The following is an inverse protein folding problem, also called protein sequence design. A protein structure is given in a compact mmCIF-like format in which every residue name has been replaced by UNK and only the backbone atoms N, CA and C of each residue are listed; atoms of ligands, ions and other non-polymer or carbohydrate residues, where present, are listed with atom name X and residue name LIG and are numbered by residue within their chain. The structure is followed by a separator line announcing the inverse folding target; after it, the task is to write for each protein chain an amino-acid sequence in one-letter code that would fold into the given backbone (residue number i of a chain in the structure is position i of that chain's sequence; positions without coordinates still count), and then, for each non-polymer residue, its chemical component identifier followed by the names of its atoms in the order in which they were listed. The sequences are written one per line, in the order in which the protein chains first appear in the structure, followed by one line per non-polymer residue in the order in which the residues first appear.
data_IF_372714376101
#
_entry.id   IF_372714376101
#
_cell.length_a   1.000
_cell.length_b   1.000
_cell.length_c   1.000
_cell.angle_alpha   90.00
_cell.angle_beta   90.00
_cell.angle_gamma   90.00
#
_symmetry.space_group_name_H-M   'P 1'
#
loop_
_entity.id
_entity.type
_entity.pdbx_description
1 polymer ?
#
# COMPACT_ATOMS: atom_id res chain seq x y z
N UNK A 1 -6.83 -6.00 22.88
CA UNK A 1 -5.43 -6.38 21.58
C UNK A 1 -5.82 -7.69 21.63
N UNK A 2 -6.00 -8.24 19.95
CA UNK A 2 -6.29 -9.26 19.38
C UNK A 2 -5.25 -9.51 18.38
N UNK A 3 -4.21 -10.31 18.36
CA UNK A 3 -3.14 -10.45 16.73
C UNK A 3 -4.22 -11.84 15.86
N UNK A 4 -4.10 -10.74 14.86
CA UNK A 4 -4.23 -11.48 13.25
C UNK A 4 -3.18 -11.74 12.22
N UNK A 5 -3.16 -13.01 12.18
CA UNK A 5 -2.08 -13.83 11.74
C UNK A 5 -2.59 -13.96 10.20
N UNK A 6 -1.63 -13.32 8.90
CA UNK A 6 -1.61 -13.55 7.91
C UNK A 6 -0.39 -14.51 7.48
N UNK A 7 -0.45 -15.46 7.24
CA UNK A 7 0.10 -16.42 6.12
C UNK A 7 0.13 -16.22 5.00
N UNK A 8 1.29 -16.44 4.53
CA UNK A 8 1.87 -15.81 3.06
C UNK A 8 3.15 -17.10 2.66
N UNK A 9 2.91 -17.77 1.36
CA UNK A 9 3.96 -18.75 0.77
C UNK A 9 5.13 -17.84 0.30
N UNK A 10 6.20 -17.61 0.53
CA UNK A 10 6.89 -17.43 0.41
C UNK A 10 8.34 -18.14 -0.82
N UNK A 11 7.91 -19.14 -1.16
CA UNK A 11 8.36 -19.83 -2.23
C UNK A 11 8.82 -21.01 -1.86
N UNK A 12 8.93 -21.71 -2.59
CA UNK A 12 10.05 -23.28 -2.35
C UNK A 12 9.28 -24.44 -1.11
N UNK A 13 7.95 -23.87 -1.27
CA UNK A 13 6.82 -24.60 -0.02
C UNK A 13 7.13 -23.77 1.23
N UNK A 14 7.57 -22.86 1.29
CA UNK A 14 8.13 -21.84 3.03
C UNK A 14 6.52 -20.93 3.11
N UNK A 15 6.81 -21.39 4.49
CA UNK A 15 5.39 -20.22 4.60
C UNK A 15 6.17 -19.38 5.62
N UNK A 16 5.45 -17.63 5.52
CA UNK A 16 6.05 -16.89 6.66
C UNK A 16 4.57 -16.43 7.09
N UNK A 17 4.57 -15.48 8.37
CA UNK A 17 3.41 -15.71 8.80
C UNK A 17 3.71 -13.83 9.59
N UNK A 18 2.49 -13.00 9.12
CA UNK A 18 2.98 -11.64 9.26
C UNK A 18 1.80 -11.58 10.62
N UNK A 19 2.40 -11.36 11.94
CA UNK A 19 1.01 -10.68 12.78
C UNK A 19 0.93 -8.89 13.01
N UNK A 20 -0.02 -9.18 13.39
CA UNK A 20 -0.87 -7.49 13.34
C UNK A 20 -1.95 -7.49 14.71
N UNK A 21 -1.34 -6.56 15.44
CA UNK A 21 -2.35 -6.32 16.38
C UNK A 21 -3.03 -5.19 15.65
N UNK A 22 -4.66 -5.45 16.34
CA UNK A 22 -5.64 -5.40 15.87
C UNK A 22 -6.12 -4.40 16.98
N UNK A 23 -7.04 -3.11 17.11
CA UNK A 23 -7.77 -2.82 18.19
C UNK A 23 -9.41 -2.62 17.69
N UNK A 24 -10.43 -3.38 18.26
CA UNK A 24 -11.72 -3.34 18.37
C UNK A 24 -12.93 -2.01 18.75
N UNK A 25 -11.73 -0.94 19.13
CA UNK A 25 -12.24 0.62 19.32
C UNK A 25 -11.19 1.57 18.99
N UNK A 26 -10.80 1.94 18.38
CA UNK A 26 -10.39 3.39 18.18
C UNK A 26 -10.39 3.71 16.38
N UNK A 27 -9.31 3.85 16.00
CA UNK A 27 -9.18 5.08 14.64
C UNK A 27 -9.06 4.05 13.61
N UNK A 28 -9.65 4.16 12.48
CA UNK A 28 -9.63 2.99 11.27
C UNK A 28 -8.67 2.19 10.87
N UNK A 29 -7.35 3.64 10.92
CA UNK A 29 -6.22 2.49 10.54
C UNK A 29 -5.92 1.40 11.65
N UNK A 30 -6.51 1.28 12.54
CA UNK A 30 -6.17 0.33 13.75
C UNK A 30 -6.49 -1.17 13.40
N UNK A 31 -7.37 -1.33 12.54
CA UNK A 31 -8.30 -2.74 12.27
C UNK A 31 -7.04 -3.15 10.71
N UNK A 32 -7.14 -4.68 10.05
CA UNK A 32 -6.95 -5.04 8.90
C UNK A 32 -7.87 -5.21 8.23
N UNK A 33 -8.38 -4.37 7.14
CA UNK A 33 -9.48 -4.51 6.06
C UNK A 33 -8.93 -5.35 5.32
N UNK A 34 -10.38 -5.99 4.71
CA UNK A 34 -10.52 -6.99 3.49
C UNK A 34 -9.79 -6.72 2.36
N UNK A 35 -10.06 -5.43 2.02
CA UNK A 35 -9.02 -5.06 1.09
C UNK A 35 -7.15 -5.11 1.00
N UNK A 36 -6.76 -5.09 2.78
CA UNK A 36 -5.26 -5.39 2.75
C UNK A 36 -5.28 -6.64 2.75
N UNK A 37 -6.08 -7.80 3.20
CA UNK A 37 -5.76 -9.01 2.68
C UNK A 37 -5.58 -9.61 1.37
N UNK A 38 -6.43 -9.34 0.93
CA UNK A 38 -6.67 -9.49 -0.91
C UNK A 38 -5.50 -9.03 -1.33
N UNK A 39 -4.95 -7.61 -1.09
CA UNK A 39 -3.68 -7.03 -1.76
C UNK A 39 -2.62 -7.46 -1.35
N UNK A 40 -2.03 -7.87 -0.05
CA UNK A 40 -1.55 -8.95 0.27
C UNK A 40 -0.70 -10.43 0.06
N UNK A 41 -1.87 -10.83 -0.19
CA UNK A 41 -2.23 -11.89 -0.70
C UNK A 41 -2.60 -12.15 -2.53
N UNK A 42 -2.60 -10.81 -2.96
CA UNK A 42 -2.32 -11.26 -4.59
C UNK A 42 -0.63 -10.20 -4.97
N UNK A 43 -0.07 -9.76 -3.99
CA UNK A 43 1.10 -9.87 -3.87
C UNK A 43 2.07 -11.09 -3.74
N UNK A 44 1.29 -11.91 -3.19
CA UNK A 44 2.16 -13.43 -3.14
C UNK A 44 2.07 -14.03 -4.35
N UNK A 45 0.87 -13.83 -5.24
CA UNK A 45 0.67 -14.28 -6.68
C UNK A 45 1.74 -13.85 -7.54
N UNK A 46 2.44 -12.58 -7.14
CA UNK A 46 3.17 -11.51 -8.42
C UNK A 46 4.82 -11.63 -7.45
N UNK A 47 5.36 -12.67 -6.59
CA UNK A 47 6.20 -11.89 -5.47
C UNK A 47 7.35 -11.69 -6.08
N UNK A 48 7.93 -12.29 -7.50
CA UNK A 48 8.92 -12.25 -8.12
C UNK A 48 9.32 -11.07 -8.73
N UNK A 49 7.81 -9.93 -8.86
CA UNK A 49 8.26 -8.43 -9.00
C UNK A 49 8.30 -7.99 -8.16
N UNK A 50 8.33 -8.39 -6.78
CA UNK A 50 8.37 -7.46 -5.35
C UNK A 50 9.76 -8.21 -4.93
N UNK A 51 10.62 -8.82 -5.17
CA UNK A 51 11.51 -9.20 -4.76
C UNK A 51 13.31 -8.48 -4.80
N UNK A 52 13.52 -7.84 -4.07
CA UNK A 52 14.53 -7.33 -3.60
C UNK A 52 14.22 -4.89 -4.09
N UNK A 53 12.97 -5.34 -4.29
CA UNK A 53 12.37 -3.68 -4.80
C UNK A 53 12.24 -3.03 -3.57
N UNK A 54 12.43 -1.44 -3.82
CA UNK A 54 11.81 -0.06 -2.96
C UNK A 54 10.29 -0.42 -3.13
N UNK A 55 9.68 -0.45 -1.83
CA UNK A 55 8.32 -0.38 -1.61
C UNK A 55 7.58 0.69 -0.58
N UNK A 56 6.51 1.30 -1.07
CA UNK A 56 6.17 2.65 -0.36
C UNK A 56 4.53 2.13 0.27
N UNK A 57 4.43 1.92 1.33
CA UNK A 57 2.68 1.72 1.30
C UNK A 57 2.36 2.78 2.40
N UNK A 58 1.24 3.37 1.17
CA UNK A 58 0.67 4.70 1.91
C UNK A 58 -0.56 4.64 2.53
N UNK A 59 -1.04 5.22 3.81
CA UNK A 59 -1.99 4.46 4.93
C UNK A 59 -2.02 3.44 5.26
N UNK A 60 -1.01 2.93 5.76
CA UNK A 60 -0.85 1.78 6.17
C UNK A 60 -1.49 0.75 7.19
N UNK A 61 -2.24 1.91 8.13
CA UNK A 61 -3.06 1.66 9.20
C UNK A 61 -2.03 0.47 10.33
N UNK A 62 -2.65 -0.56 10.02
CA UNK A 62 -1.94 -2.05 10.69
C UNK A 62 -0.69 -2.43 10.22
N UNK A 63 0.37 -1.50 9.08
CA UNK A 63 1.12 -2.18 8.00
C UNK A 63 0.92 -3.57 7.36
N UNK A 64 -0.14 -3.84 7.16
CA UNK A 64 -0.72 -5.61 6.67
C UNK A 64 0.12 -6.17 5.15
N UNK A 65 -0.17 -4.89 4.31
CA UNK A 65 0.43 -5.14 2.90
C UNK A 65 1.83 -4.74 2.76
N UNK A 66 2.37 -3.69 3.70
CA UNK A 66 3.92 -3.63 3.56
C UNK A 66 4.97 -4.55 4.18
N UNK A 67 4.28 -5.19 5.35
CA UNK A 67 4.76 -6.22 6.34
C UNK A 67 4.71 -7.56 5.40
N UNK A 68 3.77 -7.79 4.55
CA UNK A 68 3.39 -8.66 3.69
C UNK A 68 4.71 -8.55 2.49
N UNK A 69 5.20 -7.65 1.84
CA UNK A 69 5.78 -6.84 0.80
C UNK A 69 7.24 -7.72 1.15
N UNK A 70 7.50 -7.31 2.41
CA UNK A 70 8.73 -7.56 3.26
C UNK A 70 9.42 -8.56 3.90
N UNK A 71 7.80 -9.67 4.16
CA UNK A 71 8.09 -10.98 4.47
C UNK A 71 8.15 -11.73 2.47
N UNK A 72 7.50 -11.24 1.74
CA UNK A 72 7.85 -11.81 0.13
C UNK A 72 9.11 -11.13 -0.49
N UNK A 73 10.10 -10.52 0.37
CA UNK A 73 11.63 -10.56 -0.01
C UNK A 73 11.83 -8.87 -1.06
N UNK A 74 10.76 -7.99 -0.54
CA UNK A 74 11.22 -6.75 -0.57
C UNK A 74 12.57 -6.09 -0.22
N UNK A 75 13.49 -5.58 -1.18
CA UNK A 75 14.83 -4.95 -0.28
C UNK A 75 14.21 -3.78 0.41
N UNK A 76 13.04 -2.99 0.28
CA UNK A 76 13.61 -2.03 0.82
C UNK A 76 11.67 -1.77 0.99
N UNK A 77 11.45 -1.54 2.87
CA UNK A 77 10.08 -1.09 2.66
C UNK A 77 9.68 -0.07 2.94
N UNK A 78 9.25 1.29 2.97
CA UNK A 78 8.79 2.38 4.01
C UNK A 78 7.22 2.60 3.97
N UNK A 79 6.78 2.22 5.17
CA UNK A 79 5.46 2.65 5.73
C UNK A 79 5.17 3.50 6.67
N UNK A 80 3.71 3.85 6.27
CA UNK A 80 3.61 5.66 6.28
C UNK A 80 1.90 5.93 6.72
N UNK A 81 2.13 6.59 7.52
CA UNK A 81 0.49 6.97 7.97
C UNK A 81 0.69 8.56 8.87
N UNK A 82 -0.81 8.54 9.41
CA UNK A 82 -0.46 9.93 9.76
C UNK A 82 0.10 9.85 11.15
N UNK A 83 0.83 11.25 12.24
CA UNK A 83 1.48 10.90 13.06
C UNK A 83 1.31 9.76 14.12
N UNK A 84 -0.24 10.35 14.21
CA UNK A 84 -1.11 9.45 15.46
C UNK A 84 -1.24 8.15 15.46
N UNK A 85 -0.71 7.49 14.17
CA UNK A 85 -0.79 6.18 13.67
C UNK A 85 0.51 5.75 14.13
N UNK A 86 1.64 6.71 13.50
CA UNK A 86 3.10 5.84 13.61
C UNK A 86 3.68 4.66 14.71
N UNK A 87 3.03 5.31 16.19
CA UNK A 87 3.35 4.59 17.28
C UNK A 87 2.86 3.01 17.28
N UNK A 88 1.19 2.65 16.41
CA UNK A 88 1.05 1.98 16.57
C UNK A 88 1.41 0.96 15.02
N UNK A 89 1.77 1.28 14.13
CA UNK A 89 2.95 0.89 13.00
C UNK A 89 3.92 0.19 13.66
N UNK A 90 4.86 0.88 14.24
CA UNK A 90 5.95 0.62 15.17
C UNK A 90 5.75 -0.47 15.52
N UNK A 91 5.10 -0.76 16.24
CA UNK A 91 4.27 -1.64 17.34
C UNK A 91 4.68 -3.10 16.37
N UNK A 92 3.67 -2.69 15.19
CA UNK A 92 3.16 -4.08 14.53
C UNK A 92 4.42 -4.45 14.06
N UNK A 93 5.61 -3.28 13.15
CA UNK A 93 6.33 -3.45 12.95
C UNK A 93 7.57 -4.14 13.88
N UNK A 94 7.89 -3.85 15.12
CA UNK A 94 8.34 -4.72 16.28
C UNK A 94 7.99 -6.15 15.96
N UNK A 95 6.65 -6.31 16.56
CA UNK A 95 5.78 -7.81 16.50
C UNK A 95 6.52 -8.69 15.34
N UNK A 96 7.44 -8.58 14.14
CA UNK A 96 7.47 -8.99 13.08
C UNK A 96 8.99 -8.70 12.70
N UNK A 97 9.57 -8.38 13.68
CA UNK A 97 10.91 -8.07 13.61
C UNK A 97 11.70 -9.01 12.85
N UNK A 98 11.59 -10.35 13.86
CA UNK A 98 12.16 -11.61 13.69
C UNK A 98 11.76 -12.01 12.05
N UNK A 99 10.35 -11.84 11.21
CA UNK A 99 10.38 -12.15 9.82
C UNK A 99 11.26 -11.27 9.14
N UNK A 100 11.32 -9.48 9.46
CA UNK A 100 12.16 -9.09 8.90
C UNK A 100 13.56 -8.96 8.30
N UNK A 101 13.74 -9.16 9.36
CA UNK A 101 15.68 -9.67 9.96
C UNK A 101 15.79 -11.00 8.73
N UNK A 102 15.19 -11.79 8.78
CA UNK A 102 15.26 -13.46 8.18
C UNK A 102 15.11 -13.22 6.57
N UNK A 103 14.37 -12.42 6.32
CA UNK A 103 14.38 -12.04 4.20
C UNK A 103 15.25 -11.00 3.90
N UNK A 104 15.94 -10.56 5.13
CA UNK A 104 16.54 -8.99 4.70
C UNK A 104 16.07 -7.78 4.41
N UNK A 105 15.22 -7.40 4.86
CA UNK A 105 14.03 -6.26 4.03
C UNK A 105 14.64 -5.51 5.11
N UNK A 106 14.45 -4.33 4.44
CA UNK A 106 14.63 -3.05 5.13
C UNK A 106 13.86 -2.17 5.02
N UNK A 107 12.90 -2.40 6.77
CA UNK A 107 11.73 -1.96 6.74
C UNK A 107 12.08 -0.27 7.86
N UNK A 108 10.99 0.55 7.59
CA UNK A 108 11.37 2.12 8.01
C UNK A 108 9.59 2.04 8.68
N UNK A 109 9.50 3.07 9.09
CA UNK A 109 8.29 3.39 9.34
C UNK A 109 8.25 4.74 9.64
N UNK A 110 7.57 5.93 9.23
CA UNK A 110 7.73 7.27 8.68
C UNK A 110 6.52 7.91 8.78
N UNK A 111 5.92 9.03 9.50
CA UNK A 111 5.14 10.06 9.24
C UNK A 111 4.39 10.56 7.98
N UNK A 112 3.39 10.28 7.57
CA UNK A 112 3.08 10.82 5.71
C UNK A 112 1.73 11.30 5.90
N UNK A 113 1.33 12.94 6.05
CA UNK A 113 0.46 13.53 5.60
C UNK A 113 0.18 13.79 4.33
N UNK A 114 -0.80 13.35 3.36
CA UNK A 114 -0.87 13.21 2.18
C UNK A 114 -1.40 14.84 2.05
N UNK A 115 -0.74 15.01 1.08
CA UNK A 115 -0.45 16.86 0.91
C UNK A 115 0.29 17.68 1.17
N UNK A 116 1.02 17.32 1.76
CA UNK A 116 2.16 17.76 2.83
C UNK A 116 3.69 17.80 2.37
N UNK A 117 4.32 18.60 1.88
CA UNK A 117 5.41 18.12 0.88
C UNK A 117 6.71 17.91 1.99
N UNK A 118 6.89 18.77 2.65
CA UNK A 118 8.05 18.48 3.57
C UNK A 118 7.76 16.62 4.31
N UNK A 119 6.65 16.17 4.43
CA UNK A 119 6.49 14.65 4.92
C UNK A 119 6.80 13.85 3.77
N UNK A 120 6.42 14.34 2.32
CA UNK A 120 6.50 13.14 1.29
C UNK A 120 7.89 13.61 1.00
N UNK A 121 8.97 14.56 0.87
CA UNK A 121 10.20 14.78 0.87
C UNK A 121 10.88 14.19 1.75
N UNK A 122 10.74 13.94 3.25
CA UNK A 122 11.41 13.06 3.71
C UNK A 122 11.62 11.26 3.67
N UNK A 123 10.09 10.87 2.83
CA UNK A 123 10.10 9.76 2.78
C UNK A 123 10.93 9.76 1.14
N UNK A 124 10.67 10.73 0.39
CA UNK A 124 11.35 10.15 -1.02
C UNK A 124 12.83 10.20 -0.90
N UNK A 125 13.37 11.23 0.14
CA UNK A 125 15.14 11.23 0.18
C UNK A 125 15.41 9.73 1.39
N UNK A 126 14.87 9.28 1.56
CA UNK A 126 15.12 8.12 2.36
C UNK A 126 15.46 6.40 1.65
N UNK A 127 15.11 6.86 0.06
CA UNK A 127 15.21 6.14 -1.21
C UNK A 127 15.45 6.48 -2.36
N UNK A 128 16.28 5.76 -2.93
CA UNK A 128 16.56 6.43 -4.39
C UNK A 128 15.47 6.12 -5.45
N UNK A 129 13.95 6.32 -5.39
CA UNK A 129 12.94 6.15 -6.05
C UNK A 129 12.44 5.03 -5.39
N UNK A 130 11.10 4.73 -5.73
CA UNK A 130 9.76 3.83 -5.60
C UNK A 130 9.59 2.92 -6.82
N UNK A 131 10.03 1.32 -6.56
CA UNK A 131 9.36 0.64 -7.49
C UNK A 131 8.38 0.23 -7.30
N UNK A 132 7.46 0.57 -6.50
CA UNK A 132 5.96 0.20 -6.03
C UNK A 132 5.90 1.34 -5.17
N UNK A 133 3.89 1.64 -5.07
CA UNK A 133 3.69 2.56 -4.22
C UNK A 133 2.32 1.39 -3.67
N UNK A 134 1.87 1.04 -3.01
CA UNK A 134 1.01 0.32 -2.08
C UNK A 134 -0.04 1.36 -1.71
N UNK A 135 -1.40 1.04 -1.75
CA UNK A 135 -2.29 1.73 -1.31
C UNK A 135 -3.68 0.73 -0.65
N UNK A 136 -4.07 0.30 0.23
CA UNK A 136 -5.43 -0.27 0.66
C UNK A 136 -6.16 0.39 1.37
N UNK A 137 -7.59 0.81 0.82
CA UNK A 137 -8.57 0.78 0.78
C UNK A 137 -8.67 2.40 1.78
N UNK A 138 -7.65 3.27 1.07
CA UNK A 138 -7.56 4.57 1.66
C UNK A 138 -8.62 5.49 0.83
N UNK A 139 -9.47 5.78 0.06
CA UNK A 139 -10.09 5.90 -1.03
C UNK A 139 -11.65 6.53 -0.37
N UNK A 140 -11.55 7.10 0.84
CA UNK A 140 -13.41 7.03 1.88
C UNK A 140 -13.66 8.38 1.67
N UNK A 141 -12.75 9.49 2.06
CA UNK A 141 -13.11 10.80 2.61
C UNK A 141 -12.81 11.78 1.00
N UNK A 142 -13.59 12.54 0.63
CA UNK A 142 -13.96 12.93 -0.55
C UNK A 142 -12.88 14.06 -0.21
N UNK A 143 -12.30 14.63 0.67
CA UNK A 143 -11.56 15.90 1.21
C UNK A 143 -10.33 15.65 0.93
N UNK A 144 -9.85 14.26 1.19
CA UNK A 144 -8.39 13.57 0.61
C UNK A 144 -8.22 13.08 -0.50
N UNK A 145 -8.80 12.99 -1.53
CA UNK A 145 -8.81 12.55 -2.76
C UNK A 145 -7.77 13.51 -3.28
N UNK A 146 -7.80 14.49 -3.50
CA UNK A 146 -6.62 15.55 -3.90
C UNK A 146 -5.38 15.12 -3.52
N UNK A 147 -5.26 15.28 -2.33
CA UNK A 147 -4.14 15.37 -1.12
C UNK A 147 -3.12 13.82 -1.71
N UNK A 148 -4.40 12.75 -1.91
CA UNK A 148 -3.26 11.43 -2.07
C UNK A 148 -2.94 11.38 -3.40
N UNK A 149 -3.76 12.14 -4.54
CA UNK A 149 -3.61 11.44 -5.67
C UNK A 149 -2.43 12.94 -5.70
N UNK A 150 -2.25 13.88 -5.03
CA UNK A 150 -1.03 14.48 -5.29
C UNK A 150 0.06 13.97 -4.84
N UNK A 151 0.21 13.36 -3.53
CA UNK A 151 1.19 12.58 -3.34
C UNK A 151 1.66 11.47 -4.03
N UNK A 152 0.76 10.73 -4.43
CA UNK A 152 1.33 9.21 -5.36
C UNK A 152 1.81 10.57 -6.30
N UNK A 153 1.60 11.08 -7.29
CA UNK A 153 2.06 11.44 -8.01
C UNK A 153 3.50 12.87 -7.50
N UNK A 154 3.90 13.00 -6.64
CA UNK A 154 4.79 13.13 -6.69
C UNK A 154 6.02 11.85 -5.76
N UNK A 155 5.59 11.24 -5.38
CA UNK A 155 6.59 10.25 -5.14
C UNK A 155 6.21 9.08 -6.27
N UNK A 156 5.87 9.24 -7.59
CA UNK A 156 6.08 8.20 -8.66
C UNK A 156 6.94 8.90 -9.24
N UNK A 157 7.62 8.12 -9.77
CA UNK A 157 8.90 7.96 -11.37
C UNK A 157 8.33 7.37 -12.28
N UNK A 158 8.61 7.39 -13.20
CA UNK A 158 8.33 6.63 -15.16
C UNK A 158 8.59 5.17 -14.80
N UNK A 159 9.30 4.64 -13.35
CA UNK A 159 9.55 3.21 -13.26
C UNK A 159 8.56 2.49 -12.09
N UNK A 160 7.82 3.42 -11.81
CA UNK A 160 7.20 3.38 -10.56
C UNK A 160 5.64 2.64 -10.61
N UNK A 161 5.61 1.65 -10.14
CA UNK A 161 3.88 1.39 -10.43
C UNK A 161 2.92 1.17 -8.96
N UNK A 162 2.10 1.71 -9.16
CA UNK A 162 1.02 2.10 -7.62
C UNK A 162 0.53 0.84 -7.72
N UNK A 163 -0.18 0.43 -7.13
CA UNK A 163 -0.97 -1.20 -6.84
C UNK A 163 -1.87 -0.24 -5.53
N UNK A 164 -3.32 -0.37 -5.92
CA UNK A 164 -4.28 0.23 -5.15
C UNK A 164 -5.74 -1.10 -5.13
N UNK A 165 -5.78 -1.27 -3.81
CA UNK A 165 -7.05 -2.34 -3.65
C UNK A 165 -7.95 -1.80 -2.90
N UNK A 166 -9.55 -1.45 -3.23
CA UNK A 166 -10.46 -1.21 -2.23
C UNK A 166 -11.50 -1.76 -2.36
N UNK A 167 -12.36 -1.86 -1.31
CA UNK A 167 -13.81 -2.50 -1.08
C UNK A 167 -14.91 -1.33 -2.01
N UNK A 168 -15.40 -1.89 -2.62
CA UNK A 168 -16.69 -1.36 -3.11
C UNK A 168 -17.94 -1.52 -2.36
N UNK A 169 -18.50 -0.29 -2.05
CA UNK A 169 -19.38 -0.09 -0.59
C UNK A 169 -20.60 -0.08 -1.55
N UNK A 170 -21.95 -0.45 -1.16
CA UNK A 170 -23.39 -0.09 -1.77
C UNK A 170 -23.17 1.36 -1.08
N UNK A 171 -22.68 2.51 -1.18
CA UNK A 171 -23.18 3.88 -0.86
C UNK A 171 -23.00 4.99 -1.85
N UNK A 172 -23.68 5.67 -2.88
CA UNK A 172 -23.82 6.47 -3.32
C UNK A 172 -22.71 7.34 -3.23
N UNK A 173 -22.63 7.77 -1.79
CA UNK A 173 -21.43 8.77 -1.56
C UNK A 173 -19.83 8.16 -1.76
N UNK A 174 -20.01 6.84 -1.52
CA UNK A 174 -18.64 6.26 -1.71
C UNK A 174 -18.36 5.92 -2.68
N UNK A 175 -19.40 5.94 -3.46
CA UNK A 175 -19.44 5.40 -5.38
C UNK A 175 -18.84 6.91 -5.97
N UNK A 176 -19.37 8.08 -5.38
CA UNK A 176 -19.08 9.37 -6.03
C UNK A 176 -17.41 9.47 -5.72
N UNK A 177 -17.23 9.52 -4.04
CA UNK A 177 -15.51 9.48 -4.06
C UNK A 177 -14.34 8.89 -4.59
N UNK A 178 -14.56 7.19 -5.12
CA UNK A 178 -14.18 6.86 -5.79
C UNK A 178 -14.54 7.34 -7.84
N UNK A 179 -15.28 7.55 -8.02
CA UNK A 179 -15.15 8.49 -8.94
C UNK A 179 -14.25 9.62 -9.70
N UNK A 180 -14.47 10.63 -8.43
CA UNK A 180 -13.73 11.98 -7.87
C UNK A 180 -12.33 11.30 -7.72
N UNK A 181 -11.58 10.29 -7.17
CA UNK A 181 -10.53 9.57 -7.40
C UNK A 181 -9.63 9.43 -8.76
N UNK A 182 -10.96 8.33 -9.50
CA UNK A 182 -10.15 8.16 -10.58
C UNK A 182 -10.17 9.29 -11.79
N UNK A 183 -10.87 10.13 -11.56
CA UNK A 183 -11.03 11.75 -12.27
C UNK A 183 -9.45 12.50 -12.39
N UNK A 184 -9.19 12.72 -10.79
CA UNK A 184 -8.21 13.27 -10.60
C UNK A 184 -6.99 11.99 -11.07
N UNK A 185 -6.79 11.09 -10.60
CA UNK A 185 -5.39 10.08 -10.88
C UNK A 185 -5.55 9.67 -12.32
N UNK A 186 -6.29 10.37 -13.44
CA UNK A 186 -6.45 9.97 -15.26
C UNK A 186 -5.60 11.45 -15.57
N UNK A 187 -5.45 12.29 -14.75
CA UNK A 187 -4.75 13.53 -14.94
C UNK A 187 -2.72 13.05 -15.04
N UNK A 188 -2.37 12.35 -14.18
CA UNK A 188 -1.68 11.79 -13.83
C UNK A 188 -0.94 10.28 -14.19
N UNK A 189 -1.84 9.65 -14.48
CA UNK A 189 -1.74 8.34 -14.55
C UNK A 189 -2.47 7.40 -15.69
N UNK A 190 -1.86 6.64 -16.64
CA UNK A 190 -3.09 5.63 -17.24
C UNK A 190 -2.94 4.33 -16.07
N UNK A 191 -3.87 3.35 -16.01
CA UNK A 191 -4.35 2.26 -15.47
C UNK A 191 -5.17 1.32 -15.25
N UNK A 192 -5.02 0.20 -14.96
CA UNK A 192 -5.72 -1.19 -15.60
C UNK A 192 -6.18 -1.66 -14.28
N UNK A 193 -7.38 -2.70 -14.13
CA UNK A 193 -7.98 -3.25 -14.19
C UNK A 193 -7.48 -4.62 -13.42
N UNK A 194 -6.49 -5.09 -12.30
CA UNK A 194 -6.80 -6.50 -12.40
C UNK A 194 -7.52 -7.36 -12.52
N UNK A 195 -7.75 -8.10 -13.35
CA UNK A 195 -8.39 -9.28 -13.54
C UNK A 195 -8.85 -10.15 -12.23
N UNK A 196 -10.15 -10.77 -11.86
CA UNK A 196 -10.65 -11.59 -10.60
C UNK A 196 -9.59 -12.96 -10.90
N UNK A 197 -9.61 -13.41 -11.96
CA UNK A 197 -8.63 -15.10 -11.93
C UNK A 197 -7.20 -14.83 -11.80
N UNK A 198 -6.93 -13.34 -11.35
CA UNK A 198 -5.13 -13.15 -11.19
C UNK A 198 -5.28 -12.96 -9.76
N UNK A 199 -6.33 -12.86 -9.13
CA UNK A 199 -6.30 -12.59 -7.39
C UNK A 199 -5.52 -13.86 -7.10
N UNK A 200 -5.60 -13.78 -5.95
CA UNK A 200 -5.10 -15.24 -5.34
C UNK A 200 -6.52 -15.79 -5.05
N UNK A 201 -6.48 -17.18 -5.24
CA UNK A 201 -7.46 -18.12 -5.13
C UNK A 201 -8.80 -18.36 -3.47
N UNK A 202 -8.16 -18.17 -2.42
CA UNK A 202 -8.73 -18.15 -1.75
C UNK A 202 -8.90 -16.83 -0.94
N UNK A 203 -8.37 -16.07 -1.49
CA UNK A 203 -8.65 -14.64 -0.92
C UNK A 203 -8.92 -13.53 -2.30
N UNK A 204 -10.14 -13.54 -2.54
CA UNK A 204 -11.01 -12.58 -3.74
C UNK A 204 -11.85 -12.65 -3.21
N UNK A 205 -12.47 -11.12 -3.35
CA UNK A 205 -14.12 -10.98 -3.23
C UNK A 205 -14.30 -10.16 -4.69
N UNK A 206 -15.91 -10.53 -4.49
CA UNK A 206 -15.81 -9.75 -5.99
C UNK A 206 -16.47 -8.26 -5.64
N UNK A 207 -16.60 -7.90 -4.66
CA UNK A 207 -16.35 -6.52 -3.44
C UNK A 207 -14.90 -5.57 -3.96
N UNK A 208 -13.89 -6.48 -3.78
CA UNK A 208 -12.84 -5.86 -3.60
C UNK A 208 -11.73 -5.97 -5.10
N UNK A 209 -11.55 -4.79 -5.50
CA UNK A 209 -10.98 -4.39 -6.76
C UNK A 209 -9.63 -4.00 -6.42
N UNK A 210 -8.72 -4.65 -7.86
CA UNK A 210 -7.33 -4.07 -7.41
C UNK A 210 -6.92 -3.57 -9.27
N UNK A 211 -6.18 -2.27 -8.66
CA UNK A 211 -5.77 -1.34 -9.68
C UNK A 211 -4.63 -1.52 -9.69
N UNK A 212 -3.81 -1.23 -11.24
CA UNK A 212 -2.48 -1.01 -11.07
C UNK A 212 -2.20 0.54 -11.99
N UNK A 213 -1.67 1.16 -11.54
CA UNK A 213 -0.83 2.77 -12.14
C UNK A 213 0.36 3.04 -12.56
N UNK A 214 0.68 3.67 -13.66
CA UNK A 214 2.07 4.14 -14.09
C UNK A 214 1.42 5.63 -14.48
N UNK A 215 2.80 6.08 -14.68
CA UNK A 215 2.71 7.79 -14.68
C UNK A 215 2.58 8.12 -16.57
N UNK A 216 1.64 8.43 -17.01
CA UNK A 216 1.43 8.87 -18.31
C UNK A 216 2.34 9.67 -18.77
N UNK A 217 2.86 8.81 -20.04
CA UNK A 217 4.39 9.37 -20.37
C UNK A 217 3.57 11.28 -21.15
N UNK A 218 2.71 11.29 -20.68
CA UNK A 218 2.61 12.88 -21.39
C UNK A 218 2.97 13.65 -20.33
N UNK A 219 2.45 13.38 -18.74
CA UNK A 219 3.10 14.23 -17.39
C UNK A 219 4.58 13.88 -17.26
N UNK A 220 5.53 13.47 -17.70
CA UNK A 220 6.59 13.67 -17.51
C UNK A 220 7.71 14.96 -18.08
N UNK A 221 6.74 15.48 -18.71
CA UNK A 221 7.40 16.80 -19.85
C UNK A 221 7.57 18.09 -18.45
N UNK A 222 6.22 17.73 -17.32
CA UNK A 222 6.27 19.06 -16.38
C UNK A 222 7.19 19.10 -15.29
N UNK A 223 7.80 17.85 -14.95
CA UNK A 223 9.21 17.95 -14.13
C UNK A 223 10.37 17.91 -14.07
N UNK A 224 10.95 18.55 -15.27
CA UNK A 224 11.73 19.03 -15.85
C UNK A 224 12.39 19.89 -16.27
N UNK A 225 11.43 20.92 -15.25
CA UNK A 225 11.65 22.59 -15.35
C UNK A 225 12.06 23.31 -13.91
#
# INVERSE_FOLDING_TARGET
MFIRELELEVGEGKEAVVRLDQQYEGDTGAVVWDAALVLAKYLETVRDTIAGKSVAELGSGTGAVGLAAAALGAGRVVLTDQQEAVCFLEHNLELNMELVTDTGSKVAVLPLQWGNNQHIETVINLVDGFDMILVSDCVFYKESVEDLVETLHLMADKNTQIILSYEERDSQIKLDVMKLFFEKMKTYFIWSKVPHEKHHPDYQSPDIQIFKFNLNSTSMQQNEI
#
